data_IF_491009457427
#
_entry.id   IF_491009457427
#
_cell.length_a   1.000
_cell.length_b   1.000
_cell.length_c   1.000
_cell.angle_alpha   90.00
_cell.angle_beta   90.00
_cell.angle_gamma   90.00
#
_symmetry.space_group_name_H-M   'P 1'
#
loop_
_entity.id
_entity.type
_entity.pdbx_description
1 polymer ?
#
# COMPACT_ATOMS: atom_id res chain seq x y z
N UNK A 1 -1.45 45.20 42.18
CA UNK A 1 -2.44 45.05 41.52
C UNK A 1 -1.88 44.52 40.46
N UNK A 2 -1.48 42.96 40.45
CA UNK A 2 -0.55 42.50 39.63
C UNK A 2 -1.50 40.67 39.21
N UNK A 3 -2.04 40.30 40.40
CA UNK A 3 -2.58 39.10 40.05
C UNK A 3 -3.91 38.81 39.49
N UNK A 4 -4.18 39.29 38.77
CA UNK A 4 -5.88 39.66 38.22
C UNK A 4 -6.10 39.15 36.87
N UNK A 5 -4.76 39.38 35.97
CA UNK A 5 -4.75 38.96 34.44
C UNK A 5 -4.56 37.49 34.10
N UNK A 6 -4.04 36.69 34.73
CA UNK A 6 -4.08 35.34 34.40
C UNK A 6 -5.31 34.37 34.35
N UNK A 7 -6.37 34.87 35.43
CA UNK A 7 -7.91 34.32 35.34
C UNK A 7 -8.41 33.77 34.11
N UNK A 8 -8.54 34.36 32.76
CA UNK A 8 -8.40 33.72 31.67
C UNK A 8 -8.59 32.19 31.55
N UNK A 9 -8.28 31.53 31.86
CA UNK A 9 -8.15 29.67 31.92
C UNK A 9 -8.07 29.49 33.24
N UNK A 10 -9.44 28.80 33.97
CA UNK A 10 -9.11 28.16 34.98
C UNK A 10 -8.37 26.81 34.53
N UNK A 11 -7.42 26.50 34.27
CA UNK A 11 -7.06 25.33 34.22
C UNK A 11 -6.88 24.62 35.14
N UNK A 12 -7.94 23.40 35.28
CA UNK A 12 -8.06 22.66 36.56
C UNK A 12 -6.68 21.55 36.64
N UNK A 13 -5.79 22.78 37.14
CA UNK A 13 -5.01 21.43 37.17
C UNK A 13 -4.62 21.67 38.68
N UNK A 14 -4.43 20.25 39.08
CA UNK A 14 -4.09 19.33 40.57
C UNK A 14 -3.84 20.26 41.45
N UNK A 15 -3.21 20.45 42.16
CA UNK A 15 -2.63 21.11 43.50
C UNK A 15 -1.31 20.45 43.51
N UNK A 16 -1.25 19.73 43.19
CA UNK A 16 0.23 18.84 44.05
C UNK A 16 0.85 19.11 42.22
N UNK A 17 0.88 19.15 40.93
CA UNK A 17 1.19 19.63 40.29
C UNK A 17 1.86 20.78 40.38
N UNK A 18 0.54 21.98 40.63
CA UNK A 18 0.56 23.56 41.08
C UNK A 18 1.82 23.84 42.39
N UNK A 19 2.02 22.65 42.99
CA UNK A 19 3.17 22.55 43.67
C UNK A 19 5.02 22.11 43.74
N UNK A 20 4.72 21.26 42.66
CA UNK A 20 5.63 20.71 41.70
C UNK A 20 6.45 21.75 40.59
N UNK A 21 5.50 22.77 40.22
CA UNK A 21 6.08 23.81 39.37
C UNK A 21 7.07 24.66 40.27
N UNK A 22 7.84 25.06 39.23
CA UNK A 22 8.95 25.92 39.62
C UNK A 22 8.21 27.33 40.08
N UNK A 23 8.77 28.16 40.83
CA UNK A 23 7.90 29.02 41.82
C UNK A 23 8.29 30.45 40.72
N UNK A 24 10.07 30.24 40.03
CA UNK A 24 10.34 31.26 38.61
C UNK A 24 9.47 31.25 37.54
N UNK A 25 8.64 32.39 36.85
CA UNK A 25 7.93 32.16 35.83
C UNK A 25 8.94 31.68 34.65
N UNK A 26 10.27 32.08 34.31
CA UNK A 26 11.50 31.59 33.39
C UNK A 26 11.92 30.39 33.67
N UNK A 27 11.94 29.52 34.49
CA UNK A 27 12.22 27.97 35.01
C UNK A 27 10.33 27.35 34.01
N UNK A 28 9.15 27.61 34.74
CA UNK A 28 7.91 27.20 34.01
C UNK A 28 8.19 27.26 32.78
N UNK A 29 8.94 28.13 32.09
CA UNK A 29 8.76 28.23 30.32
C UNK A 29 9.39 27.03 29.82
N UNK A 30 10.41 26.60 30.54
CA UNK A 30 12.05 25.74 30.07
C UNK A 30 10.98 24.69 30.35
N UNK A 31 10.10 24.07 31.80
CA UNK A 31 9.74 23.05 31.74
C UNK A 31 8.74 23.05 31.02
N UNK A 32 7.56 23.99 30.10
CA UNK A 32 6.77 23.66 29.50
C UNK A 32 7.06 23.51 28.17
N UNK A 33 8.16 23.95 27.80
CA UNK A 33 9.49 23.60 26.66
C UNK A 33 9.96 22.26 26.32
N UNK A 34 10.15 21.62 27.61
CA UNK A 34 11.11 20.26 27.15
C UNK A 34 9.68 19.20 27.58
N UNK A 35 8.50 19.88 28.38
CA UNK A 35 7.26 19.19 28.28
C UNK A 35 6.58 18.67 26.51
N UNK A 36 6.34 19.95 26.05
CA UNK A 36 6.29 20.30 25.08
C UNK A 36 7.12 19.52 23.76
N UNK A 37 8.50 19.47 23.93
CA UNK A 37 9.72 18.82 22.94
C UNK A 37 9.52 17.06 23.22
N UNK A 38 9.36 16.67 24.23
CA UNK A 38 8.83 15.23 24.68
C UNK A 38 7.72 14.59 24.40
N UNK A 39 6.90 15.23 23.69
CA UNK A 39 5.77 15.02 23.92
C UNK A 39 5.50 15.36 22.08
N UNK A 40 6.06 15.85 21.44
CA UNK A 40 6.21 15.90 19.91
C UNK A 40 7.37 15.20 19.69
N UNK A 41 8.32 14.98 20.31
CA UNK A 41 9.16 13.60 20.05
C UNK A 41 8.41 12.23 19.68
N UNK A 42 8.12 12.30 21.07
CA UNK A 42 7.08 10.70 21.11
C UNK A 42 6.08 10.71 20.28
N UNK A 43 5.67 11.65 19.88
CA UNK A 43 4.65 11.82 18.71
C UNK A 43 5.59 11.58 17.17
N UNK A 44 6.48 11.72 17.07
CA UNK A 44 7.40 12.02 15.92
C UNK A 44 7.62 10.24 15.52
N UNK A 45 8.46 10.16 16.61
CA UNK A 45 8.89 8.75 17.04
C UNK A 45 7.55 7.46 16.73
N UNK A 46 6.32 7.45 17.31
CA UNK A 46 5.02 6.76 16.86
C UNK A 46 4.62 6.80 15.46
N UNK A 47 4.99 7.95 15.09
CA UNK A 47 4.58 8.25 13.23
C UNK A 47 5.46 7.41 12.52
N UNK A 48 6.44 7.86 13.00
CA UNK A 48 8.18 7.07 12.31
C UNK A 48 7.74 5.57 12.07
N UNK A 49 7.62 4.95 13.23
CA UNK A 49 7.46 3.57 13.54
C UNK A 49 6.00 3.30 12.95
N UNK A 50 5.14 3.67 12.59
CA UNK A 50 3.70 3.52 11.88
C UNK A 50 4.41 3.52 10.18
N UNK A 51 4.88 4.53 10.10
CA UNK A 51 5.53 4.47 8.55
C UNK A 51 6.38 3.78 8.59
N UNK A 52 7.14 3.15 9.51
CA UNK A 52 8.33 2.15 8.81
C UNK A 52 7.48 0.89 8.92
N UNK A 53 6.02 0.55 9.75
CA UNK A 53 5.17 -0.75 9.14
C UNK A 53 4.50 -0.49 8.36
N UNK A 54 3.83 0.41 7.70
CA UNK A 54 3.27 0.32 6.55
C UNK A 54 4.23 0.25 5.24
N UNK A 55 5.60 0.65 5.42
CA UNK A 55 6.53 0.71 3.85
C UNK A 55 6.52 -0.99 4.11
N UNK A 56 6.68 -1.70 5.35
CA UNK A 56 7.10 -3.03 4.76
C UNK A 56 5.97 -3.82 4.56
N UNK A 57 4.81 -3.69 4.84
CA UNK A 57 3.56 -4.15 4.29
C UNK A 57 3.47 -4.06 3.20
N UNK A 58 3.66 -2.95 2.44
CA UNK A 58 3.69 -2.16 0.85
C UNK A 58 4.82 -3.25 0.11
N UNK A 59 5.74 -3.48 0.68
CA UNK A 59 6.83 -4.38 0.19
C UNK A 59 6.79 -5.71 0.04
N UNK A 60 5.93 -6.59 1.10
CA UNK A 60 5.24 -7.58 0.87
C UNK A 60 3.96 -7.93 0.41
N UNK A 61 3.26 -6.88 -0.12
CA UNK A 61 2.41 -6.76 -1.12
C UNK A 61 3.23 -6.79 -2.69
N UNK A 62 4.02 -6.11 -2.86
CA UNK A 62 4.38 -5.81 -3.79
C UNK A 62 5.32 -7.34 -4.24
N UNK A 63 5.85 -7.96 -3.30
CA UNK A 63 6.52 -9.05 -3.22
C UNK A 63 5.36 -10.33 -4.04
N UNK A 64 4.60 -10.08 -3.61
CA UNK A 64 3.09 -11.03 -3.79
C UNK A 64 2.54 -10.97 -4.98
N UNK A 65 2.37 -9.20 -5.59
CA UNK A 65 2.02 -8.80 -6.86
C UNK A 65 2.94 -9.63 -7.65
N UNK A 66 4.33 -9.54 -7.47
CA UNK A 66 4.95 -9.97 -8.45
C UNK A 66 5.30 -11.61 -8.68
N UNK A 67 4.81 -12.73 -7.66
CA UNK A 67 4.51 -13.97 -7.74
C UNK A 67 3.63 -14.18 -8.18
N UNK A 68 2.55 -13.30 -7.93
CA UNK A 68 0.86 -13.71 -8.92
C UNK A 68 1.30 -13.17 -10.37
N UNK A 69 2.27 -12.38 -10.96
CA UNK A 69 2.12 -12.37 -11.73
C UNK A 69 2.86 -13.01 -12.47
N UNK A 70 4.01 -13.94 -11.91
CA UNK A 70 4.97 -15.03 -12.55
C UNK A 70 4.21 -15.74 -12.18
N UNK A 71 2.91 -16.23 -11.65
CA UNK A 71 2.04 -17.47 -11.80
C UNK A 71 1.00 -17.22 -13.26
N UNK A 72 1.03 -15.94 -13.52
CA UNK A 72 -0.06 -15.62 -14.63
C UNK A 72 1.05 -16.07 -16.29
N UNK A 73 2.08 -15.65 -16.17
CA UNK A 73 2.55 -15.66 -17.77
C UNK A 73 2.46 -17.77 -17.97
N UNK A 74 3.22 -18.09 -17.34
CA UNK A 74 2.89 -19.84 -18.24
C UNK A 74 1.76 -20.14 -18.53
N UNK A 75 0.57 -20.23 -17.22
CA UNK A 75 -1.15 -20.65 -17.55
C UNK A 75 -1.32 -19.02 -19.34
N UNK A 76 -0.78 -17.83 -19.28
CA UNK A 76 -1.49 -16.99 -20.22
C UNK A 76 -0.88 -17.29 -21.89
N UNK A 77 0.82 -17.83 -21.82
CA UNK A 77 1.52 -18.12 -22.31
C UNK A 77 1.24 -19.98 -23.37
N UNK A 78 0.52 -20.54 -22.26
CA UNK A 78 -0.08 -22.31 -22.85
C UNK A 78 -1.41 -21.76 -23.45
N UNK A 79 -2.43 -21.11 -23.14
CA UNK A 79 -3.57 -20.64 -23.14
C UNK A 79 -3.41 -20.12 -25.10
N UNK A 80 -2.24 -19.10 -25.06
CA UNK A 80 -1.82 -18.65 -26.63
C UNK A 80 -1.82 -19.88 -27.35
N UNK A 81 -0.82 -20.68 -27.34
CA UNK A 81 -0.12 -21.40 -27.77
C UNK A 81 -1.18 -22.30 -28.00
N UNK A 82 -2.14 -23.02 -27.58
CA UNK A 82 -3.03 -23.98 -27.96
C UNK A 82 -4.49 -22.88 -28.82
N UNK A 83 -4.55 -21.79 -28.38
CA UNK A 83 -5.63 -21.23 -29.52
C UNK A 83 -4.82 -21.09 -30.71
N UNK A 84 -3.22 -20.89 -30.95
CA UNK A 84 -2.68 -20.93 -31.79
C UNK A 84 -2.89 -22.47 -33.10
N UNK A 85 -2.64 -23.34 -32.05
CA UNK A 85 -2.49 -24.80 -32.59
C UNK A 85 -3.99 -24.94 -33.12
N UNK A 86 -5.01 -24.60 -32.11
CA UNK A 86 -6.49 -24.54 -32.63
C UNK A 86 -6.91 -23.71 -33.93
N UNK A 87 -6.32 -22.99 -34.23
CA UNK A 87 -6.49 -22.06 -35.35
C UNK A 87 -5.77 -22.62 -37.03
N UNK A 88 -4.63 -23.12 -36.50
CA UNK A 88 -3.65 -24.10 -37.16
C UNK A 88 -4.63 -25.11 -37.97
N UNK A 89 -5.08 -26.03 -36.68
CA UNK A 89 -5.88 -26.85 -36.99
C UNK A 89 -7.30 -26.86 -37.67
N UNK A 90 -7.68 -25.88 -37.69
CA UNK A 90 -8.90 -25.54 -38.24
C UNK A 90 -8.65 -24.94 -39.82
N UNK A 91 -7.41 -24.39 -39.81
CA UNK A 91 -7.12 -24.23 -40.95
C UNK A 91 -6.94 -25.49 -42.42
N UNK A 92 -6.35 -26.17 -41.80
CA UNK A 92 -5.52 -27.07 -42.24
C UNK A 92 -6.70 -28.33 -42.69
N UNK A 93 -7.62 -28.49 -41.46
CA UNK A 93 -8.82 -28.93 -41.61
C UNK A 93 -9.58 -28.68 -43.27
N UNK A 94 -10.02 -27.09 -43.25
CA UNK A 94 -10.71 -26.36 -44.43
C UNK A 94 -9.40 -26.48 -45.37
N UNK A 95 -8.49 -26.59 -45.46
CA UNK A 95 -8.19 -26.75 -46.88
C UNK A 95 -7.57 -28.62 -47.58
N UNK A 96 -7.41 -29.71 -46.10
CA UNK A 96 -8.08 -30.73 -46.69
C UNK A 96 -9.47 -31.27 -47.05
N UNK A 97 -10.56 -30.38 -46.41
CA UNK A 97 -11.66 -30.49 -47.28
C UNK A 97 -12.16 -30.12 -48.55
N UNK A 98 -11.06 -28.92 -49.13
CA UNK A 98 -11.22 -28.04 -50.33
C UNK A 98 -10.71 -29.00 -51.67
N UNK A 99 -9.51 -29.67 -51.20
CA UNK A 99 -8.42 -30.53 -51.62
C UNK A 99 -9.57 -32.13 -52.36
N UNK A 100 -9.93 -32.26 -50.90
CA UNK A 100 -10.52 -34.20 -51.54
C UNK A 100 -12.08 -33.73 -52.02
N UNK A 101 -12.52 -32.30 -51.86
CA UNK A 101 -13.86 -31.92 -52.86
C UNK A 101 -13.35 -31.86 -54.32
N UNK A 102 -12.24 -31.62 -54.61
CA UNK A 102 -11.45 -30.83 -55.97
C UNK A 102 -11.09 -32.25 -56.38
N UNK A 103 -10.68 -33.29 -55.67
CA UNK A 103 -10.26 -35.08 -56.29
C UNK A 103 -11.62 -35.56 -56.55
N UNK A 104 -12.81 -35.10 -56.21
CA UNK A 104 -14.18 -35.97 -56.16
C UNK A 104 -15.12 -35.32 -57.61
N UNK A 105 -14.60 -33.85 -58.31
CA UNK A 105 -15.17 -33.45 -59.23
C UNK A 105 -14.53 -33.74 -60.29
N UNK A 106 -12.68 -34.31 -60.26
CA UNK A 106 -12.20 -34.48 -61.02
C UNK A 106 -13.15 -35.92 -61.77
N UNK A 107 -13.76 -36.85 -61.31
CA UNK A 107 -14.28 -38.04 -61.74
C UNK A 107 -15.27 -38.53 -62.28
N UNK A 108 -16.51 -37.24 -62.53
CA UNK A 108 -17.56 -37.07 -63.01
C UNK A 108 -17.42 -36.89 -64.48
N UNK A 109 -17.12 -37.53 -65.31
CA UNK A 109 -17.93 -37.81 -66.80
C UNK A 109 -19.28 -38.09 -67.09
#
# INVERSE_FOLDING_TARGET
MLVAELSGTNLDIPEELLQALPSDPFQQLDVARKITSIALSTRVNALESEASALRAELAEKDELIAELQAQLEAPHAALSEAADKLVLAEQDKMMNIIGEVGEGECYTF
#
